data_IF_093565573683
#
_entry.id   IF_093565573683
#
_cell.length_a   1.000
_cell.length_b   1.000
_cell.length_c   1.000
_cell.angle_alpha   90.00
_cell.angle_beta   90.00
_cell.angle_gamma   90.00
#
_symmetry.space_group_name_H-M   'P 1'
#
loop_
_entity.id
_entity.type
_entity.pdbx_description
1 polymer ?
#
# COMPACT_ATOMS: atom_id res chain seq x y z
N UNK A 1 11.78 -17.97 21.72
CA UNK A 1 10.59 -17.27 20.86
C UNK A 1 10.76 -16.20 20.35
N UNK A 2 9.34 -16.11 19.57
CA UNK A 2 9.26 -15.51 18.32
C UNK A 2 8.26 -14.05 19.05
N UNK A 3 9.44 -12.52 18.78
CA UNK A 3 8.87 -11.24 19.28
C UNK A 3 7.33 -10.80 18.67
N UNK A 4 6.62 -10.19 19.54
CA UNK A 4 6.21 -9.32 19.09
C UNK A 4 5.54 -8.84 18.25
N UNK A 5 6.41 -8.20 17.66
CA UNK A 5 7.02 -7.63 16.35
C UNK A 5 6.53 -8.44 14.97
N UNK A 6 7.70 -9.84 14.88
CA UNK A 6 7.87 -11.35 14.25
C UNK A 6 6.24 -11.48 13.86
N UNK A 7 5.71 -12.03 14.83
CA UNK A 7 3.82 -12.55 15.60
C UNK A 7 3.15 -11.55 14.40
N UNK A 8 3.11 -10.41 14.90
CA UNK A 8 2.05 -9.09 14.40
C UNK A 8 2.50 -9.28 12.71
N UNK A 9 3.86 -9.61 12.42
CA UNK A 9 4.43 -9.00 11.01
C UNK A 9 3.69 -10.01 9.97
N UNK A 10 3.77 -11.37 11.02
CA UNK A 10 3.85 -12.60 9.95
C UNK A 10 2.14 -12.50 9.63
N UNK A 11 1.02 -11.67 10.17
CA UNK A 11 -0.32 -12.07 10.45
C UNK A 11 -0.57 -10.58 9.39
N UNK A 12 -0.10 -9.89 9.46
CA UNK A 12 -0.96 -8.67 9.10
C UNK A 12 0.22 -7.56 7.93
N UNK A 13 1.38 -8.34 8.05
CA UNK A 13 2.12 -7.56 6.80
C UNK A 13 2.46 -8.53 5.86
N UNK A 14 2.41 -9.90 5.93
CA UNK A 14 2.97 -10.98 4.89
C UNK A 14 1.89 -10.87 3.70
N UNK A 15 2.63 -10.53 2.60
CA UNK A 15 1.21 -10.30 1.37
C UNK A 15 0.83 -12.33 0.99
N UNK A 16 -0.18 -12.13 0.81
CA UNK A 16 -0.52 -13.26 -0.02
C UNK A 16 -1.65 -12.98 -0.94
N UNK A 17 -1.36 -13.30 -2.31
CA UNK A 17 -2.03 -13.16 -3.60
C UNK A 17 -3.88 -13.46 -3.59
N UNK A 18 -4.64 -12.81 -4.31
CA UNK A 18 -5.83 -13.01 -3.61
C UNK A 18 -6.67 -12.17 -4.92
N UNK A 19 -7.60 -12.57 -5.21
CA UNK A 19 -8.15 -12.62 -6.63
C UNK A 19 -8.10 -10.53 -6.92
N UNK A 20 -8.15 -9.68 -5.55
CA UNK A 20 -8.16 -8.27 -5.70
C UNK A 20 -7.10 -7.70 -6.37
N UNK A 21 -5.85 -8.92 -5.96
CA UNK A 21 -4.35 -8.54 -6.46
C UNK A 21 -4.81 -8.65 -8.93
N UNK A 22 -5.20 -9.45 -8.79
CA UNK A 22 -5.91 -9.47 -10.43
C UNK A 22 -6.55 -8.81 -10.95
N UNK A 23 -6.99 -8.08 -10.19
CA UNK A 23 -8.21 -7.24 -10.99
C UNK A 23 -7.26 -5.49 -12.12
N UNK A 24 -8.78 -4.77 -12.46
CA UNK A 24 -8.30 -4.14 -13.34
C UNK A 24 -7.17 -4.20 -14.38
N UNK A 25 -6.86 -5.49 -15.20
CA UNK A 25 -6.14 -5.69 -16.23
C UNK A 25 -4.71 -6.25 -15.40
N UNK A 26 -4.48 -6.84 -14.35
CA UNK A 26 -3.66 -7.40 -13.75
C UNK A 26 -3.80 -9.44 -13.48
N UNK A 27 -3.66 -9.58 -14.80
CA UNK A 27 -4.44 -11.15 -15.03
C UNK A 27 -3.10 -11.51 -14.32
N UNK A 28 -1.76 -11.04 -15.01
CA UNK A 28 -0.42 -11.91 -14.73
C UNK A 28 0.83 -11.51 -13.81
N UNK A 29 -0.07 -10.21 -13.43
CA UNK A 29 0.99 -10.09 -11.97
C UNK A 29 0.16 -9.62 -10.94
N UNK A 30 0.81 -9.02 -9.86
CA UNK A 30 -0.12 -8.66 -8.64
C UNK A 30 -0.11 -6.90 -8.76
N UNK A 31 -0.90 -6.45 -8.81
CA UNK A 31 -1.33 -4.92 -9.15
C UNK A 31 -0.35 -4.14 -7.61
N UNK A 32 -1.01 -4.76 -6.72
CA UNK A 32 0.56 -4.50 -5.72
C UNK A 32 1.86 -4.28 -5.78
N UNK A 33 2.14 -4.75 -6.66
CA UNK A 33 3.64 -5.02 -7.21
C UNK A 33 4.54 -6.11 -5.69
N UNK A 34 4.06 -7.15 -5.66
CA UNK A 34 4.37 -8.71 -5.24
C UNK A 34 5.07 -9.22 -6.16
N UNK A 35 6.35 -9.66 -5.93
CA UNK A 35 7.15 -9.25 -4.49
C UNK A 35 7.71 -8.49 -5.02
N UNK A 36 8.23 -7.35 -3.70
CA UNK A 36 9.12 -6.76 -3.67
C UNK A 36 10.78 -6.69 -4.36
N UNK A 37 11.19 -6.20 -4.85
CA UNK A 37 12.84 -6.32 -4.77
C UNK A 37 13.29 -6.51 -3.15
N UNK A 38 14.26 -7.63 -3.23
CA UNK A 38 15.05 -7.79 -2.15
C UNK A 38 16.64 -6.67 -1.94
N UNK A 39 16.58 -6.67 -0.89
CA UNK A 39 17.69 -5.30 -0.86
C UNK A 39 18.34 -5.55 0.52
N UNK A 40 19.87 -6.20 0.42
CA UNK A 40 20.51 -6.31 1.38
C UNK A 40 20.84 -5.60 2.41
N UNK A 41 21.14 -3.92 2.13
CA UNK A 41 20.66 -2.69 3.03
C UNK A 41 20.18 -1.56 1.98
N UNK A 42 20.06 -0.68 3.02
CA UNK A 42 19.40 0.37 2.73
C UNK A 42 20.11 1.63 2.03
N UNK A 43 20.24 2.10 0.71
CA UNK A 43 21.27 2.70 0.16
C UNK A 43 20.56 4.02 -0.51
N UNK A 44 21.42 4.85 -1.17
CA UNK A 44 21.04 5.92 -1.59
C UNK A 44 21.41 5.29 -3.13
N UNK A 45 20.71 5.96 -4.44
CA UNK A 45 20.86 5.50 -5.57
C UNK A 45 21.51 6.87 -6.31
N UNK A 46 22.53 7.72 -6.60
CA UNK A 46 22.37 8.76 -7.07
C UNK A 46 22.06 9.14 -8.85
N UNK A 47 21.14 7.93 -9.14
CA UNK A 47 20.93 7.93 -10.75
C UNK A 47 19.77 8.54 -10.54
N UNK A 48 18.76 7.92 -10.01
CA UNK A 48 17.46 8.31 -9.78
C UNK A 48 16.95 9.12 -8.66
N UNK A 49 17.89 9.86 -7.55
CA UNK A 49 17.93 10.35 -6.43
C UNK A 49 17.04 9.69 -5.41
N UNK A 50 17.24 8.55 -5.43
CA UNK A 50 16.22 8.02 -4.34
C UNK A 50 17.06 6.93 -3.33
N UNK A 51 15.88 6.67 -2.49
CA UNK A 51 16.22 6.10 -1.42
C UNK A 51 15.92 3.82 -0.79
N UNK A 52 16.70 3.12 -1.40
CA UNK A 52 16.39 2.20 -1.64
C UNK A 52 16.23 1.78 -0.21
N UNK A 53 15.23 1.02 -0.03
CA UNK A 53 14.97 0.53 1.92
C UNK A 53 15.13 -0.70 1.88
N UNK A 54 16.20 -1.25 2.77
CA UNK A 54 16.05 -2.70 3.14
C UNK A 54 14.96 -3.56 3.31
N UNK A 55 14.75 -4.82 2.36
CA UNK A 55 14.33 -5.63 2.22
C UNK A 55 14.89 -6.80 2.23
N UNK A 56 14.18 -7.40 3.36
CA UNK A 56 14.77 -8.74 3.47
C UNK A 56 13.64 -10.23 2.75
N UNK A 57 12.69 -10.05 2.22
CA UNK A 57 11.24 -10.68 2.16
C UNK A 57 10.71 -9.91 1.13
N UNK A 58 10.63 -10.34 0.43
CA UNK A 58 10.00 -9.68 -1.18
C UNK A 58 8.44 -9.52 -1.06
N UNK A 59 7.54 -10.54 0.03
CA UNK A 59 6.21 -10.72 0.54
C UNK A 59 6.12 -10.15 1.62
N UNK A 60 6.68 -9.04 2.26
CA UNK A 60 6.22 -8.19 3.34
C UNK A 60 6.45 -6.76 3.39
N UNK A 61 5.31 -5.89 3.08
CA UNK A 61 5.27 -4.78 3.35
C UNK A 61 6.31 -3.85 4.42
N UNK A 62 6.80 -2.94 3.72
CA UNK A 62 7.72 -1.92 4.38
C UNK A 62 7.07 -1.49 5.58
N UNK A 63 7.73 -1.84 6.87
CA UNK A 63 6.42 -1.41 7.79
C UNK A 63 7.55 -1.24 8.97
N UNK A 64 6.69 -0.59 10.19
CA UNK A 64 7.57 0.48 11.21
C UNK A 64 6.92 -0.70 12.87
N UNK A 65 8.10 -1.34 13.12
CA UNK A 65 7.84 -2.22 14.26
C UNK A 65 6.99 -1.31 15.45
N UNK A 66 7.10 -0.35 15.62
CA UNK A 66 6.41 0.34 16.85
C UNK A 66 4.63 0.50 16.18
N UNK A 67 4.65 1.32 15.20
CA UNK A 67 3.16 1.58 14.59
C UNK A 67 2.71 -0.02 14.53
N UNK A 68 2.90 -1.03 13.79
CA UNK A 68 2.66 -2.84 13.94
C UNK A 68 2.51 -2.92 15.67
N UNK A 69 3.15 -2.40 16.45
CA UNK A 69 2.91 -3.13 17.76
C UNK A 69 1.68 -2.54 18.20
N UNK A 70 1.63 -0.94 17.59
CA UNK A 70 0.07 -0.26 18.37
C UNK A 70 -1.28 -0.57 17.25
N UNK A 71 -0.70 -0.31 16.92
CA UNK A 71 -1.93 -0.72 15.60
C UNK A 71 -2.07 -1.71 15.14
N UNK A 72 -1.30 -2.56 15.34
CA UNK A 72 -1.62 -4.28 14.73
C UNK A 72 -2.62 -4.18 13.40
N UNK A 73 -2.24 -3.69 12.41
CA UNK A 73 -2.83 -3.37 10.98
C UNK A 73 -2.04 -2.91 10.10
N UNK A 74 -2.44 -4.05 9.03
CA UNK A 74 -1.23 -3.27 7.55
C UNK A 74 -0.89 -2.27 7.50
N UNK A 75 -0.17 -1.96 6.87
CA UNK A 75 0.43 -0.85 6.62
C UNK A 75 1.48 -0.75 5.90
N UNK A 76 1.88 0.04 4.86
CA UNK A 76 2.92 0.05 4.17
C UNK A 76 3.68 1.68 4.14
N UNK A 77 5.08 1.54 4.46
CA UNK A 77 5.93 3.00 4.48
C UNK A 77 6.29 2.89 3.48
N UNK A 78 6.62 4.20 2.18
CA UNK A 78 7.09 4.19 1.19
C UNK A 78 7.57 6.00 1.23
N UNK A 79 9.30 5.94 0.97
CA UNK A 79 9.61 6.79 0.65
C UNK A 79 9.51 7.66 -0.57
N UNK A 80 8.68 9.01 -0.24
CA UNK A 80 8.56 10.08 -1.77
C UNK A 80 9.58 10.97 -1.80
N UNK A 81 10.48 10.72 -2.66
CA UNK A 81 11.49 11.46 -2.56
C UNK A 81 11.70 12.23 -4.23
N UNK A 82 10.70 12.11 -5.16
CA UNK A 82 10.52 13.14 -6.17
C UNK A 82 9.43 13.65 -6.27
N UNK A 83 8.97 14.93 -6.63
CA UNK A 83 8.47 16.12 -7.09
C UNK A 83 7.35 15.31 -8.05
N UNK A 84 7.20 14.62 -8.88
CA UNK A 84 6.34 13.56 -9.51
C UNK A 84 5.88 12.70 -8.72
N UNK A 85 6.46 12.31 -7.87
CA UNK A 85 6.21 10.91 -6.72
C UNK A 85 5.26 11.55 -5.62
N UNK A 86 5.78 12.54 -5.28
CA UNK A 86 4.42 13.70 -4.49
C UNK A 86 3.59 14.08 -5.09
N UNK A 87 3.80 14.75 -6.09
CA UNK A 87 2.52 15.02 -6.96
C UNK A 87 0.92 14.16 -6.92
N UNK A 88 1.72 12.80 -7.55
CA UNK A 88 1.15 11.63 -7.90
C UNK A 88 0.48 11.20 -6.38
N UNK A 89 0.96 10.89 -4.90
CA UNK A 89 0.80 10.73 -4.17
C UNK A 89 -0.31 11.71 -3.42
N UNK A 90 -0.42 13.03 -3.81
CA UNK A 90 -0.94 13.96 -3.28
C UNK A 90 -2.22 14.25 -3.82
N UNK A 91 -2.70 13.96 -5.04
CA UNK A 91 -3.77 13.41 -6.01
C UNK A 91 -4.27 12.49 -5.58
N UNK A 92 -3.61 11.39 -5.14
CA UNK A 92 -4.17 10.06 -4.86
C UNK A 92 -4.69 9.99 -3.81
N UNK A 93 -3.87 10.58 -2.70
CA UNK A 93 -4.72 11.21 -1.09
C UNK A 93 -6.16 11.75 -1.19
N UNK A 94 -5.78 12.72 -2.01
CA UNK A 94 -6.72 13.84 -1.96
C UNK A 94 -8.07 12.96 -2.69
N UNK A 95 -7.99 11.90 -3.66
CA UNK A 95 -9.04 11.47 -4.52
C UNK A 95 -10.04 10.29 -3.80
N UNK A 96 -8.66 9.65 -2.39
CA UNK A 96 -9.00 8.73 -1.90
C UNK A 96 -10.24 9.90 -0.39
N UNK A 97 -10.05 10.78 -0.21
CA UNK A 97 -10.21 11.89 1.00
C UNK A 97 -11.46 12.20 0.64
N UNK A 98 -11.78 12.60 -0.66
CA UNK A 98 -12.93 13.44 -1.06
C UNK A 98 -14.02 12.38 -2.12
N UNK A 99 -13.83 10.65 -1.67
CA UNK A 99 -14.39 10.32 -2.37
C UNK A 99 -15.56 9.89 -1.40
N UNK A 100 -16.77 10.52 -2.22
CA UNK A 100 -18.12 10.24 -1.83
C UNK A 100 -18.58 8.97 -1.72
N UNK A 101 -18.94 8.51 -0.13
CA UNK A 101 -19.57 7.46 0.39
C UNK A 101 -20.81 6.57 -0.66
N UNK A 102 -21.64 7.85 -0.85
CA UNK A 102 -22.80 7.48 -2.43
C UNK A 102 -22.12 7.70 -3.49
N UNK A 103 -22.17 6.34 -4.40
CA UNK A 103 -22.02 6.94 -5.78
C UNK A 103 -23.42 7.08 -6.43
N UNK A 104 -22.81 7.93 -7.54
CA UNK A 104 -24.06 8.85 -8.46
C UNK A 104 -25.22 8.33 -8.45
N UNK A 105 -24.94 6.75 -9.06
CA UNK A 105 -26.64 6.49 -9.12
C UNK A 105 -27.39 5.82 -7.84
N UNK A 106 -26.63 6.04 -7.24
CA UNK A 106 -27.32 5.31 -5.74
C UNK A 106 -28.12 6.73 -5.26
N UNK A 107 -27.54 7.96 -5.42
CA UNK A 107 -28.09 9.20 -5.17
C UNK A 107 -29.14 9.33 -6.21
N UNK A 108 -28.92 9.10 -7.39
CA UNK A 108 -29.93 9.02 -8.04
C UNK A 108 -31.18 8.13 -8.08
N UNK A 109 -31.24 7.06 -8.06
CA UNK A 109 -31.85 6.23 -7.63
C UNK A 109 -33.34 6.24 -5.97
N UNK A 110 -32.10 7.14 -5.12
CA UNK A 110 -32.91 8.15 -4.13
C UNK A 110 -33.98 9.15 -4.58
N UNK A 111 -33.49 10.12 -5.43
CA UNK A 111 -33.88 11.22 -5.93
C UNK A 111 -35.07 10.77 -6.63
N UNK A 112 -35.26 9.83 -7.53
CA UNK A 112 -36.40 9.33 -8.35
C UNK A 112 -37.21 8.28 -7.63
N UNK A 113 -36.91 8.01 -6.10
CA UNK A 113 -37.67 7.47 -5.28
C UNK A 113 -38.70 8.71 -4.48
N UNK A 114 -37.92 9.66 -4.57
CA UNK A 114 -38.70 10.85 -3.74
C UNK A 114 -39.44 11.88 -4.28
N UNK A 115 -39.87 11.29 -5.76
CA UNK A 115 -40.70 12.26 -6.19
C UNK A 115 -42.15 11.20 -6.65
#
# INVERSE_FOLDING_TARGET
MATEIKKCGEVVQRHRCKPVCHKYGNADRCRFLFPHEVVEASYFDPESNTIALLCREGDVNYFNPYILVFCRHNHDLKCILSGKSAKAAMFYITDYITKMDMKTYEMLTLMSRAV
#
